data_IF_640900301048
#
_entry.id   IF_640900301048
#
_cell.length_a   1.000
_cell.length_b   1.000
_cell.length_c   1.000
_cell.angle_alpha   90.00
_cell.angle_beta   90.00
_cell.angle_gamma   90.00
#
_symmetry.space_group_name_H-M   'P 1'
#
loop_
_entity.id
_entity.type
_entity.pdbx_description
1 polymer ?
#
# COMPACT_ATOMS: atom_id res chain seq x y z
N UNK A 1 -9.85 11.73 -12.46
CA UNK A 1 -9.31 12.74 -11.34
C UNK A 1 -9.97 11.51 -10.01
N UNK A 2 -11.33 12.10 -9.46
CA UNK A 2 -11.93 11.32 -8.75
C UNK A 2 -12.33 9.66 -9.00
N UNK A 3 -12.07 9.26 -10.02
CA UNK A 3 -12.31 7.84 -9.93
C UNK A 3 -11.24 7.13 -9.60
N UNK A 4 -9.94 7.70 -9.80
CA UNK A 4 -8.84 6.89 -9.31
C UNK A 4 -8.47 7.07 -7.90
N UNK A 5 -8.79 8.51 -7.35
CA UNK A 5 -8.90 8.77 -5.66
C UNK A 5 -9.69 7.44 -5.41
N UNK A 6 -10.87 7.03 -5.59
CA UNK A 6 -11.65 6.32 -5.21
C UNK A 6 -11.11 4.62 -5.41
N UNK A 7 -10.58 4.05 -6.56
CA UNK A 7 -9.83 3.34 -6.47
C UNK A 7 -8.75 3.18 -5.66
N UNK A 8 -7.61 4.12 -5.57
CA UNK A 8 -6.80 3.69 -4.53
C UNK A 8 -7.24 4.10 -3.26
N UNK A 9 -8.63 4.79 -2.85
CA UNK A 9 -8.87 4.26 -1.64
C UNK A 9 -9.70 3.05 -1.13
N UNK A 10 -10.37 2.24 -2.14
CA UNK A 10 -10.82 1.20 -1.96
C UNK A 10 -9.83 0.11 -1.91
N UNK A 11 -8.43 0.43 -2.87
CA UNK A 11 -7.27 -0.70 -2.14
C UNK A 11 -6.89 0.21 -0.96
N UNK A 12 -6.65 0.66 -0.63
CA UNK A 12 -5.96 0.97 0.61
C UNK A 12 -6.95 0.49 1.93
N UNK A 13 -8.46 0.47 1.25
CA UNK A 13 -8.81 0.44 2.97
C UNK A 13 -9.05 -1.28 2.72
N UNK A 14 -9.38 -2.35 1.18
CA UNK A 14 -9.31 -3.56 1.54
C UNK A 14 -8.27 -3.93 1.98
N UNK A 15 -7.02 -3.82 1.87
CA UNK A 15 -5.66 -3.93 2.09
C UNK A 15 -5.69 -4.17 3.98
N UNK A 16 -6.08 -2.88 4.34
CA UNK A 16 -6.07 -2.44 5.89
C UNK A 16 -6.97 -3.87 6.21
N UNK A 17 -7.90 -4.14 5.72
CA UNK A 17 -8.62 -5.19 5.93
C UNK A 17 -8.57 -6.57 6.19
N UNK A 18 -7.57 -6.62 4.88
CA UNK A 18 -6.88 -8.31 4.33
C UNK A 18 -5.81 -8.05 5.84
N UNK A 19 -4.87 -7.55 6.13
CA UNK A 19 -4.07 -7.43 7.19
C UNK A 19 -4.81 -7.66 8.69
N UNK A 20 -5.76 -6.97 8.91
CA UNK A 20 -6.69 -7.30 10.41
C UNK A 20 -6.93 -8.51 10.06
N UNK A 21 -7.56 -9.16 8.72
CA UNK A 21 -7.85 -11.09 8.69
C UNK A 21 -7.01 -11.63 8.75
N UNK A 22 -5.34 -11.40 7.84
CA UNK A 22 -4.53 -12.10 8.05
C UNK A 22 -3.64 -12.43 9.76
N UNK A 23 -3.81 -11.33 10.81
CA UNK A 23 -3.31 -11.41 11.91
C UNK A 23 -4.42 -12.42 12.83
N UNK A 24 -5.95 -12.76 12.64
CA UNK A 24 -6.29 -13.45 12.88
C UNK A 24 -6.64 -15.23 12.47
N UNK A 25 -6.12 -15.11 11.09
CA UNK A 25 -5.76 -16.64 10.75
C UNK A 25 -5.00 -17.11 10.78
N UNK A 26 -3.60 -16.07 11.66
CA UNK A 26 -2.22 -16.57 11.69
C UNK A 26 -2.02 -16.49 13.47
N UNK A 27 -3.21 -15.92 13.71
CA UNK A 27 -2.99 -15.65 15.42
C UNK A 27 -3.66 -16.96 15.76
N UNK A 28 -4.53 -17.88 15.24
CA UNK A 28 -5.01 -18.95 16.27
C UNK A 28 -5.78 -18.79 17.09
N UNK A 29 -6.49 -17.49 17.12
CA UNK A 29 -7.64 -16.71 18.37
C UNK A 29 -9.24 -17.29 17.32
N UNK A 30 -8.79 -17.26 16.22
CA UNK A 30 -10.50 -17.97 15.61
C UNK A 30 -10.54 -19.28 15.04
N UNK A 31 -11.48 -20.07 14.68
CA UNK A 31 -11.66 -21.26 14.33
C UNK A 31 -11.65 -21.05 13.30
N UNK A 32 -10.95 -22.07 12.53
CA UNK A 32 -11.13 -22.46 11.15
C UNK A 32 -12.34 -22.02 10.12
N UNK A 33 -13.64 -22.75 11.07
CA UNK A 33 -14.52 -22.37 10.32
C UNK A 33 -14.95 -21.64 10.43
N UNK A 34 -14.71 -20.50 11.57
CA UNK A 34 -15.60 -19.50 11.14
C UNK A 34 -14.45 -18.14 10.68
N UNK A 35 -13.61 -17.99 10.10
CA UNK A 35 -12.62 -17.52 8.75
C UNK A 35 -13.36 -16.61 7.75
N UNK A 36 -14.27 -17.64 7.09
CA UNK A 36 -14.84 -16.75 5.84
C UNK A 36 -15.51 -15.85 6.34
N UNK A 37 -16.16 -16.11 7.48
CA UNK A 37 -17.51 -15.05 7.58
C UNK A 37 -16.63 -13.95 8.29
N UNK A 38 -15.54 -13.78 9.06
CA UNK A 38 -14.78 -12.90 9.86
C UNK A 38 -14.05 -12.03 8.41
N UNK A 39 -13.70 -12.50 6.89
CA UNK A 39 -13.06 -11.96 6.32
C UNK A 39 -14.55 -11.35 5.44
N UNK A 40 -15.30 -12.21 5.17
CA UNK A 40 -16.53 -11.43 5.12
C UNK A 40 -17.59 -9.73 5.49
N UNK A 41 -17.06 -10.08 7.20
CA UNK A 41 -17.45 -8.90 7.92
C UNK A 41 -16.38 -7.61 7.26
N UNK A 42 -15.04 -8.34 8.02
CA UNK A 42 -14.28 -6.68 7.85
C UNK A 42 -14.13 -6.29 6.26
N UNK A 43 -14.09 -7.08 5.58
CA UNK A 43 -13.72 -6.75 3.59
C UNK A 43 -15.35 -5.56 3.82
N UNK A 44 -16.06 -6.06 4.42
CA UNK A 44 -17.67 -5.60 3.84
C UNK A 44 -17.58 -4.11 5.11
N UNK A 45 -17.25 -4.75 6.19
CA UNK A 45 -17.37 -2.93 6.67
C UNK A 45 -15.66 -1.60 6.41
N UNK A 46 -14.81 -2.95 5.95
CA UNK A 46 -14.06 -1.81 5.59
C UNK A 46 -14.39 -1.11 4.28
N UNK A 47 -14.89 -1.65 3.30
CA UNK A 47 -14.82 -1.22 1.86
C UNK A 47 -16.45 -1.21 1.17
N UNK A 48 -17.39 -1.34 2.41
CA UNK A 48 -18.66 -0.98 1.69
C UNK A 48 -18.95 -2.10 0.91
N UNK A 49 -18.37 -3.00 -0.28
CA UNK A 49 -18.94 -4.00 -1.01
C UNK A 49 -18.80 -5.18 -0.36
N UNK A 50 -20.07 -5.97 -0.94
CA UNK A 50 -20.46 -7.40 -0.55
C UNK A 50 -19.15 -8.32 -0.93
N UNK A 51 -19.33 -9.00 0.01
CA UNK A 51 -18.33 -10.53 -0.23
C UNK A 51 -18.89 -11.38 -0.13
N UNK A 52 -18.69 -12.95 -0.77
CA UNK A 52 -18.83 -14.15 -0.55
C UNK A 52 -17.80 -14.69 0.46
N UNK A 53 -18.46 -16.18 1.42
CA UNK A 53 -17.98 -17.05 2.01
C UNK A 53 -16.07 -17.17 1.51
N UNK A 54 -16.77 -17.49 -0.09
CA UNK A 54 -15.70 -18.72 -0.70
C UNK A 54 -14.33 -17.77 -1.23
N UNK A 55 -14.60 -16.10 -1.04
CA UNK A 55 -13.69 -15.66 -1.50
C UNK A 55 -12.59 -15.33 -0.35
N UNK A 56 -12.39 -15.58 0.45
CA UNK A 56 -11.83 -16.00 1.62
C UNK A 56 -10.86 -17.38 1.56
N UNK A 57 -11.03 -18.21 0.76
CA UNK A 57 -10.21 -19.21 0.24
C UNK A 57 -9.69 -18.68 -1.40
N UNK A 58 -9.82 -17.92 -2.25
CA UNK A 58 -9.47 -17.72 -3.58
C UNK A 58 -8.24 -16.19 -3.09
N UNK A 59 -8.81 -15.11 -2.20
CA UNK A 59 -8.12 -14.02 -2.10
C UNK A 59 -7.03 -13.66 -1.64
N UNK A 60 -6.86 -14.64 -0.51
CA UNK A 60 -6.03 -14.69 0.55
C UNK A 60 -4.86 -14.93 0.19
N UNK A 61 -4.17 -13.88 0.08
CA UNK A 61 -2.58 -14.02 -0.19
C UNK A 61 -1.55 -14.35 0.97
N UNK A 62 -0.99 -15.56 1.17
CA UNK A 62 0.15 -15.95 1.93
C UNK A 62 0.86 -14.83 2.47
N UNK A 63 1.40 -15.17 4.37
CA UNK A 63 2.83 -14.47 4.92
C UNK A 63 2.34 -13.33 4.82
N UNK A 64 1.32 -12.33 5.11
CA UNK A 64 0.91 -11.27 5.39
C UNK A 64 1.92 -10.00 4.13
N UNK A 65 0.65 -11.14 3.26
CA UNK A 65 1.24 -9.80 1.64
C UNK A 65 0.40 -8.64 1.73
N UNK A 66 -0.55 -8.50 2.46
CA UNK A 66 -1.00 -7.75 2.75
C UNK A 66 -0.20 -6.34 3.07
N UNK A 67 0.46 -6.63 4.34
CA UNK A 67 1.48 -5.95 4.52
C UNK A 67 2.55 -5.17 4.02
N UNK A 68 3.11 -5.70 3.17
CA UNK A 68 3.70 -5.45 1.83
C UNK A 68 3.24 -4.31 1.10
N UNK A 69 2.53 -4.72 0.76
CA UNK A 69 1.07 -4.03 -0.32
C UNK A 69 0.83 -2.34 0.63
N UNK A 70 0.81 -2.47 1.83
CA UNK A 70 0.89 -1.02 2.79
C UNK A 70 2.37 -0.44 3.00
N UNK A 71 3.14 -1.05 2.95
CA UNK A 71 4.48 -0.58 3.19
C UNK A 71 4.47 -0.04 1.47
N UNK A 72 4.72 -0.20 0.70
CA UNK A 72 5.16 -0.13 -1.06
C UNK A 72 4.33 1.17 -1.32
N UNK A 73 2.58 1.04 -0.95
CA UNK A 73 2.34 2.52 -0.68
C UNK A 73 2.62 3.56 -0.24
N UNK A 74 2.85 3.22 1.07
CA UNK A 74 3.87 3.97 1.85
C UNK A 74 4.93 4.58 1.02
N UNK A 75 5.79 3.66 1.18
CA UNK A 75 7.40 4.03 0.41
C UNK A 75 7.09 4.87 -1.49
N UNK A 76 5.72 4.17 -1.78
CA UNK A 76 5.43 5.09 -3.14
C UNK A 76 5.27 7.25 -3.19
N UNK A 77 3.79 6.85 -2.32
CA UNK A 77 3.41 7.97 -2.04
C UNK A 77 4.47 9.43 -1.76
N UNK A 78 5.91 8.42 -0.77
CA UNK A 78 7.02 8.97 -0.07
C UNK A 78 7.92 9.72 -1.29
N UNK A 79 8.30 8.50 -2.29
CA UNK A 79 9.15 8.77 -3.23
C UNK A 79 8.11 9.49 -4.42
N UNK A 80 7.14 9.81 -4.15
CA UNK A 80 6.22 10.93 -5.25
C UNK A 80 6.73 11.80 -4.96
N UNK A 81 6.41 12.48 -3.18
CA UNK A 81 6.84 13.55 -2.84
C UNK A 81 8.87 13.96 -2.78
N UNK A 82 9.32 13.44 -3.16
CA UNK A 82 10.64 13.54 -3.38
C UNK A 82 11.13 13.36 -4.47
N UNK A 83 10.57 12.83 -5.22
CA UNK A 83 10.95 13.25 -7.05
C UNK A 83 10.25 14.66 -7.26
N UNK A 84 9.09 14.84 -6.63
CA UNK A 84 8.48 16.17 -6.98
C UNK A 84 9.59 16.80 -6.05
N UNK A 85 9.72 17.24 -4.92
CA UNK A 85 11.14 18.08 -4.61
C UNK A 85 12.55 18.60 -5.44
N UNK A 86 12.41 17.22 -5.88
CA UNK A 86 13.73 17.32 -6.34
C UNK A 86 13.81 17.68 -8.08
N UNK A 87 12.43 17.63 -8.41
CA UNK A 87 12.78 17.52 -9.94
C UNK A 87 11.51 18.61 -10.58
N UNK A 88 10.57 18.96 -9.69
CA UNK A 88 9.42 19.31 -9.69
C UNK A 88 8.40 18.75 -9.93
N UNK A 89 6.74 19.21 -10.03
CA UNK A 89 5.77 18.94 -10.49
C UNK A 89 5.64 17.96 -11.55
N UNK A 90 5.97 18.54 -12.33
CA UNK A 90 6.58 16.94 -13.68
C UNK A 90 7.56 16.51 -13.90
N UNK A 91 8.10 15.99 -12.76
CA UNK A 91 9.24 14.79 -12.46
C UNK A 91 9.67 14.32 -13.56
N UNK A 92 8.84 13.59 -13.95
CA UNK A 92 8.37 12.53 -15.12
C UNK A 92 8.85 12.75 -16.07
N UNK A 93 9.34 13.82 -16.63
CA UNK A 93 9.51 14.71 -17.74
C UNK A 93 11.11 15.25 -17.54
N UNK A 94 10.57 15.06 -16.75
CA UNK A 94 12.85 16.00 -16.37
C UNK A 94 13.75 14.59 -17.01
N UNK A 95 14.57 14.74 -18.11
CA UNK A 95 15.62 13.78 -18.10
C UNK A 95 16.44 13.37 -16.79
N UNK A 96 16.65 14.43 -16.14
CA UNK A 96 17.87 13.61 -14.82
C UNK A 96 17.09 12.50 -13.64
N UNK A 97 15.34 12.73 -14.23
CA UNK A 97 15.12 11.94 -12.83
C UNK A 97 14.80 10.44 -13.24
N UNK A 98 15.17 9.74 -14.41
CA UNK A 98 15.34 8.55 -14.79
C UNK A 98 16.43 8.12 -14.28
N UNK A 99 18.08 8.93 -15.03
CA UNK A 99 19.34 8.39 -14.15
C UNK A 99 19.48 8.01 -12.52
N UNK A 100 18.51 8.99 -12.01
CA UNK A 100 18.35 8.96 -10.72
C UNK A 100 17.56 7.96 -9.63
N UNK A 101 16.64 7.76 -10.35
CA UNK A 101 15.53 6.25 -10.01
C UNK A 101 16.45 5.05 -10.28
N UNK A 102 17.12 5.25 -11.65
CA UNK A 102 18.18 4.08 -11.79
C UNK A 102 19.34 3.51 -11.15
N UNK A 103 19.78 4.96 -10.42
CA UNK A 103 20.98 4.65 -10.07
C UNK A 103 20.76 4.93 -8.28
N UNK A 104 20.13 5.52 -7.83
CA UNK A 104 19.50 5.86 -6.14
C UNK A 104 18.73 4.68 -5.79
N UNK A 105 17.15 4.11 -6.94
CA UNK A 105 16.80 2.99 -6.11
C UNK A 105 17.23 1.69 -6.86
N UNK A 106 16.87 1.40 -8.29
CA UNK A 106 16.69 0.08 -9.19
C UNK A 106 18.50 -0.32 -9.01
N UNK A 107 19.45 0.73 -8.88
CA UNK A 107 20.86 0.10 -8.84
C UNK A 107 21.27 -0.71 -7.58
N UNK A 108 20.04 -0.69 -6.46
CA UNK A 108 20.44 -1.36 -5.53
C UNK A 108 19.63 -2.77 -5.16
N UNK A 109 19.24 -3.00 -6.43
CA UNK A 109 18.36 -4.66 -6.32
C UNK A 109 17.18 -4.58 -4.95
N UNK A 110 17.10 -5.67 -4.51
CA UNK A 110 16.81 -5.73 -3.43
C UNK A 110 17.25 -5.30 -1.96
N UNK A 111 18.39 -5.29 -2.14
CA UNK A 111 19.17 -5.40 -0.66
C UNK A 111 18.83 -4.46 0.48
N UNK A 112 17.61 -3.45 0.17
CA UNK A 112 17.18 -2.23 1.36
C UNK A 112 15.42 -2.77 1.80
N UNK A 113 15.17 -2.64 2.50
CA UNK A 113 14.12 -3.22 3.14
C UNK A 113 13.33 -1.09 2.47
N UNK A 114 12.19 -1.28 2.75
CA UNK A 114 11.13 0.76 2.27
C UNK A 114 11.66 0.94 3.25
N UNK A 115 12.01 0.70 4.33
CA UNK A 115 11.94 2.04 5.76
C UNK A 115 13.40 2.18 5.37
N UNK A 116 14.32 1.76 4.97
CA UNK A 116 15.81 1.92 4.69
C UNK A 116 16.16 2.85 3.39
N UNK A 117 15.44 2.57 2.51
CA UNK A 117 15.42 3.34 1.00
C UNK A 117 14.76 4.90 1.75
N UNK A 118 13.53 4.30 2.19
CA UNK A 118 13.07 6.35 2.79
C UNK A 118 13.99 6.24 3.47
N UNK A 119 14.52 6.13 3.85
CA UNK A 119 15.73 6.95 5.08
C UNK A 119 16.51 7.18 4.28
N UNK A 120 17.52 6.83 3.16
CA UNK A 120 18.55 6.63 1.86
C UNK A 120 17.76 8.33 1.29
N UNK A 121 16.89 7.97 0.48
CA UNK A 121 17.07 8.33 -0.58
C UNK A 121 15.75 9.92 -0.38
N UNK A 122 15.08 10.00 1.04
CA UNK A 122 14.41 11.25 1.30
C UNK A 122 14.43 11.78 2.61
N UNK A 123 15.65 11.12 3.60
CA UNK A 123 15.71 11.57 4.94
C UNK A 123 14.89 11.08 5.99
N UNK A 124 13.47 11.09 5.16
CA UNK A 124 12.21 10.47 6.58
C UNK A 124 11.74 9.16 6.58
N UNK A 125 11.53 8.80 7.67
CA UNK A 125 10.50 7.54 7.74
C UNK A 125 9.31 7.62 6.77
N UNK A 126 8.99 6.30 6.92
CA UNK A 126 7.69 5.67 6.32
C UNK A 126 6.54 6.01 6.91
N UNK A 127 5.52 6.51 6.27
CA UNK A 127 4.29 7.00 7.38
C UNK A 127 3.46 6.87 6.44
N UNK A 128 1.83 7.01 6.64
CA UNK A 128 0.89 6.58 5.87
C UNK A 128 0.56 8.38 5.57
N UNK A 129 1.05 9.49 6.15
CA UNK A 129 0.63 10.85 6.40
C UNK A 129 0.68 11.47 4.58
N UNK A 130 2.05 10.83 3.70
CA UNK A 130 2.41 11.18 2.19
C UNK A 130 0.80 10.42 1.31
N UNK A 131 0.35 8.89 2.09
CA UNK A 131 -0.18 8.25 0.71
C UNK A 131 -1.83 8.91 1.17
N UNK A 132 -1.88 9.18 2.41
CA UNK A 132 -3.60 10.14 3.05
C UNK A 132 -3.28 11.57 2.06
N UNK A 133 -2.59 12.11 2.29
CA UNK A 133 -2.35 13.31 1.37
C UNK A 133 -2.87 12.89 0.08
N UNK A 134 -2.35 12.04 -0.47
CA UNK A 134 -2.01 11.96 -1.81
C UNK A 134 -3.67 11.15 -2.33
N UNK A 135 -4.48 10.68 -1.61
CA UNK A 135 -5.33 10.45 -2.08
C UNK A 135 -6.82 11.14 -1.87
N UNK A 136 -6.43 11.87 -0.76
CA UNK A 136 -7.08 13.12 -0.66
C UNK A 136 -7.38 14.15 -1.86
N UNK A 137 -6.07 14.24 -2.44
CA UNK A 137 -6.06 14.93 -3.31
C UNK A 137 -6.60 14.72 -4.98
N UNK A 138 -6.38 13.44 -4.83
CA UNK A 138 -7.00 12.74 -6.09
C UNK A 138 -8.98 13.10 -6.09
N UNK A 139 -9.36 12.61 -4.80
CA UNK A 139 -10.82 12.98 -4.55
C UNK A 139 -11.29 14.35 -4.48
N UNK A 140 -10.59 15.40 -4.27
CA UNK A 140 -10.57 16.87 -4.75
C UNK A 140 -11.40 17.21 -2.72
#
# INVERSE_FOLDING_TARGET
LRSAGFEELQFLRRYCAKLIYETHLYGGDVSWGALPDLYVQLLTEATTFRYAPADAFVDVDARYYAARYLRAWQLQALLTETLTARFDEDWWRNPAAGPWIVGQLFGHGQRELAQEQAQRVSGKALSFAPLVRSVERLLG
#
